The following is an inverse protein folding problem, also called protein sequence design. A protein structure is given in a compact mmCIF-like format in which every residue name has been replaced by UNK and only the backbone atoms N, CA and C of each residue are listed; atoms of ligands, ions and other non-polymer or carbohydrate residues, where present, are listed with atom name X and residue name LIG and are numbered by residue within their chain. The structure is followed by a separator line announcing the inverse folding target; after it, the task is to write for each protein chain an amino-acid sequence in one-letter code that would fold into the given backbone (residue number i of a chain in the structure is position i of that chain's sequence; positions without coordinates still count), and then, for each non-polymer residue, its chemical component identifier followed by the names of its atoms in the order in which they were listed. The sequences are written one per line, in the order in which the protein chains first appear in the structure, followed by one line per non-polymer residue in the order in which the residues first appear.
data_IF_904389714534
#
_entry.id   IF_904389714534
#
_cell.length_a   1.000
_cell.length_b   1.000
_cell.length_c   1.000
_cell.angle_alpha   90.00
_cell.angle_beta   90.00
_cell.angle_gamma   90.00
#
_symmetry.space_group_name_H-M   'P 1'
#
loop_
_entity.id
_entity.type
_entity.pdbx_description
1 polymer ?
#
# COMPACT_ATOMS: atom_id res chain seq x y z
N UNK A 1 -27.56 10.98 41.23
CA UNK A 1 -27.86 10.24 40.09
C UNK A 1 -26.52 9.47 38.93
N UNK A 2 -25.75 8.73 39.74
CA UNK A 2 -24.29 8.74 39.36
C UNK A 2 -24.62 7.23 38.48
N UNK A 3 -23.44 7.36 37.18
CA UNK A 3 -23.81 6.56 36.03
C UNK A 3 -22.23 6.17 35.80
N UNK A 4 -21.91 5.24 35.76
CA UNK A 4 -20.57 4.37 36.19
C UNK A 4 -20.13 4.62 35.01
N UNK A 5 -18.51 4.67 34.72
CA UNK A 5 -17.63 4.45 33.83
C UNK A 5 -17.33 3.42 33.42
N UNK A 6 -17.36 2.50 32.96
CA UNK A 6 -16.70 0.89 32.83
C UNK A 6 -15.93 0.79 31.54
N UNK A 7 -14.50 1.03 31.59
CA UNK A 7 -13.74 0.65 30.46
C UNK A 7 -13.65 -0.28 29.67
N UNK A 8 -14.40 -0.59 28.48
CA UNK A 8 -14.60 -1.36 27.36
C UNK A 8 -12.85 -1.73 27.05
N UNK A 9 -12.45 -3.08 28.31
CA UNK A 9 -11.11 -3.36 27.89
C UNK A 9 -11.48 -4.66 26.11
N UNK A 10 -10.85 -4.24 25.28
CA UNK A 10 -10.95 -5.37 24.26
C UNK A 10 -10.68 -6.64 24.67
N UNK A 11 -11.15 -7.57 23.91
CA UNK A 11 -11.22 -9.55 24.33
C UNK A 11 -9.85 -9.36 23.90
N UNK A 12 -9.22 -9.03 22.81
CA UNK A 12 -7.87 -9.08 22.16
C UNK A 12 -6.64 -9.45 23.45
N UNK A 13 -6.77 -9.10 24.82
CA UNK A 13 -5.96 -8.67 25.34
C UNK A 13 -5.56 -10.70 26.17
N UNK A 14 -6.30 -11.81 25.89
CA UNK A 14 -6.74 -12.69 26.43
C UNK A 14 -6.83 -14.22 25.34
N UNK A 15 -5.95 -13.39 24.11
CA UNK A 15 -5.15 -15.26 23.03
C UNK A 15 -3.81 -15.15 22.35
N UNK A 16 -3.22 -13.83 23.49
CA UNK A 16 -1.55 -14.14 23.15
C UNK A 16 -1.09 -14.53 24.28
N UNK A 17 -1.26 -16.04 24.46
CA UNK A 17 -0.61 -17.43 25.29
C UNK A 17 -1.10 -18.42 25.35
N UNK A 18 -0.22 -19.43 25.19
CA UNK A 18 -1.10 -20.55 25.24
C UNK A 18 -1.13 -21.49 23.38
N UNK A 19 0.04 -21.68 22.73
CA UNK A 19 0.42 -22.41 21.77
C UNK A 19 0.32 -24.25 22.84
N UNK A 20 -0.32 -24.99 21.93
CA UNK A 20 -0.16 -26.83 22.81
C UNK A 20 -1.38 -27.48 23.51
N UNK A 21 -2.21 -28.19 23.17
CA UNK A 21 -2.62 -29.78 23.66
C UNK A 21 -4.35 -29.71 24.61
N UNK A 22 -5.01 -29.99 23.58
CA UNK A 22 -5.58 -31.43 24.05
C UNK A 22 -7.08 -31.38 23.56
N UNK A 23 -7.09 -32.05 22.94
CA UNK A 23 -8.85 -33.29 22.62
C UNK A 23 -9.49 -33.13 23.80
N UNK A 24 -11.22 -32.94 23.61
CA UNK A 24 -12.03 -33.82 23.14
C UNK A 24 -13.42 -33.26 22.63
N UNK A 25 -14.38 -34.38 22.55
CA UNK A 25 -15.32 -34.16 21.78
C UNK A 25 -16.55 -33.20 22.14
N UNK A 26 -17.62 -33.18 21.48
CA UNK A 26 -19.14 -32.66 21.56
C UNK A 26 -19.28 -33.03 20.51
N UNK A 27 -20.14 -33.96 19.59
CA UNK A 27 -21.19 -33.66 18.40
C UNK A 27 -22.13 -33.77 18.84
N UNK A 28 -23.15 -32.77 17.69
CA UNK A 28 -24.61 -33.52 17.74
C UNK A 28 -24.64 -33.37 15.95
N UNK A 29 -25.44 -34.70 16.02
CA UNK A 29 -26.00 -35.19 14.70
C UNK A 29 -26.47 -34.57 13.65
N UNK A 30 -25.95 -34.92 12.50
CA UNK A 30 -27.37 -35.37 11.21
C UNK A 30 -27.66 -33.86 10.53
N UNK A 31 -26.72 -34.02 9.13
CA UNK A 31 -27.02 -33.43 7.62
C UNK A 31 -26.07 -33.63 6.81
N UNK A 32 -26.33 -34.39 5.67
CA UNK A 32 -25.68 -35.31 4.72
C UNK A 32 -24.34 -34.46 4.38
N UNK A 33 -23.62 -35.19 3.51
CA UNK A 33 -22.17 -34.58 3.01
C UNK A 33 -22.44 -33.90 1.85
N UNK A 34 -23.03 -32.18 2.12
CA UNK A 34 -22.60 -31.08 1.53
C UNK A 34 -21.01 -31.42 1.42
N UNK A 35 -20.60 -32.28 0.14
CA UNK A 35 -19.26 -32.15 -0.51
C UNK A 35 -18.61 -30.64 -0.48
N UNK A 36 -18.60 -29.64 0.47
CA UNK A 36 -17.90 -28.78 0.98
C UNK A 36 -16.10 -28.90 0.41
N UNK A 37 -16.08 -29.22 -1.06
CA UNK A 37 -14.30 -28.98 -1.21
C UNK A 37 -14.07 -27.31 -1.39
N UNK A 38 -13.96 -26.97 0.00
CA UNK A 38 -12.99 -26.10 0.35
C UNK A 38 -12.10 -26.56 0.67
N UNK A 39 -11.53 -26.63 -0.70
CA UNK A 39 -9.67 -26.81 -1.00
C UNK A 39 -9.50 -25.41 -0.60
N UNK A 40 -9.27 -25.03 0.54
CA UNK A 40 -8.62 -23.99 1.33
C UNK A 40 -7.16 -24.36 0.97
N UNK A 41 -6.53 -23.48 -0.20
CA UNK A 41 -5.25 -23.58 -0.93
C UNK A 41 -4.44 -23.26 0.11
N UNK A 42 -3.62 -24.70 0.47
CA UNK A 42 -2.45 -23.96 1.05
C UNK A 42 -1.75 -22.56 0.72
N UNK A 43 -1.98 -21.66 1.34
CA UNK A 43 -1.40 -20.53 1.19
C UNK A 43 -0.02 -20.27 1.69
N UNK A 44 0.58 -20.37 0.66
CA UNK A 44 2.33 -20.62 1.52
C UNK A 44 2.81 -19.12 1.69
N UNK A 45 3.22 -19.04 3.13
CA UNK A 45 3.84 -17.77 3.38
C UNK A 45 5.07 -16.83 1.84
N UNK A 46 5.62 -16.25 2.28
CA UNK A 46 6.27 -15.51 1.14
C UNK A 46 7.59 -15.89 1.33
N UNK A 47 8.78 -16.29 0.50
CA UNK A 47 10.01 -16.74 0.80
C UNK A 47 10.46 -15.62 0.87
N UNK A 48 11.69 -15.62 2.33
CA UNK A 48 12.50 -14.92 2.82
C UNK A 48 13.38 -13.57 1.96
N UNK A 49 13.50 -14.78 0.76
CA UNK A 49 14.73 -14.28 0.02
C UNK A 49 14.54 -14.68 -1.10
N UNK A 50 14.82 -14.05 -2.43
CA UNK A 50 14.21 -14.28 -3.84
C UNK A 50 15.32 -13.54 -4.55
N UNK A 51 16.43 -14.16 -4.96
CA UNK A 51 17.78 -13.79 -5.73
C UNK A 51 19.02 -12.67 -4.89
N UNK A 52 18.84 -12.62 -4.00
CA UNK A 52 19.46 -11.74 -3.39
C UNK A 52 18.33 -10.73 -2.63
N UNK A 53 17.27 -10.50 -2.97
CA UNK A 53 15.98 -9.65 -2.57
C UNK A 53 15.38 -10.21 -1.29
N UNK A 54 16.12 -9.63 0.09
CA UNK A 54 15.34 -9.72 1.17
C UNK A 54 13.76 -9.67 1.22
N UNK A 55 13.02 -9.83 2.03
CA UNK A 55 12.14 -9.89 2.77
C UNK A 55 12.05 -8.37 3.96
N UNK A 56 11.44 -7.25 3.75
CA UNK A 56 11.47 -6.29 4.66
C UNK A 56 10.38 -6.25 5.18
N UNK A 57 10.12 -6.33 6.36
CA UNK A 57 8.71 -6.24 7.16
C UNK A 57 8.32 -4.51 7.14
N UNK A 58 9.48 -3.94 7.79
CA UNK A 58 9.48 -2.38 8.08
C UNK A 58 9.05 -1.76 6.81
N UNK A 59 8.87 -1.92 5.44
CA UNK A 59 8.62 -1.29 4.50
C UNK A 59 7.19 -1.46 4.02
N UNK A 60 6.66 -2.77 4.72
CA UNK A 60 5.10 -2.79 4.60
C UNK A 60 4.32 -2.23 5.50
N UNK A 61 4.77 -1.58 6.72
CA UNK A 61 4.45 -0.37 7.42
C UNK A 61 3.57 0.77 6.77
N UNK A 62 3.53 1.05 5.80
CA UNK A 62 2.93 2.39 5.64
C UNK A 62 1.94 2.05 4.41
N UNK A 63 1.76 0.38 3.99
CA UNK A 63 0.40 -0.37 3.38
C UNK A 63 -0.34 -0.40 4.12
N UNK A 64 0.05 -1.00 5.69
CA UNK A 64 -0.41 -1.56 6.47
C UNK A 64 -1.99 -1.25 6.78
N UNK A 65 -2.53 0.41 6.72
CA UNK A 65 -3.35 0.96 6.86
C UNK A 65 -4.88 0.45 5.75
N UNK A 66 -4.12 0.17 4.22
CA UNK A 66 -4.71 -0.01 3.21
C UNK A 66 -5.07 -1.22 3.20
N UNK A 67 -4.67 -2.08 3.86
CA UNK A 67 -4.25 -3.56 4.04
C UNK A 67 -6.04 -4.38 5.04
N UNK A 68 -5.98 -3.05 6.13
CA UNK A 68 -7.02 -3.63 6.98
C UNK A 68 -8.44 -3.80 6.67
N UNK A 69 -9.14 -4.71 7.13
CA UNK A 69 -10.20 -5.01 6.68
C UNK A 69 -11.55 -4.10 7.26
N UNK A 70 -11.93 -3.02 6.30
CA UNK A 70 -12.98 -2.19 7.01
C UNK A 70 -14.59 -2.56 6.73
N UNK A 71 -14.89 -3.67 5.88
CA UNK A 71 -16.10 -4.03 6.28
C UNK A 71 -16.68 -5.58 6.47
N UNK A 72 -17.86 -5.78 6.70
CA UNK A 72 -18.67 -6.87 7.43
C UNK A 72 -17.56 -7.77 7.97
N UNK A 73 -17.96 -8.76 8.52
CA UNK A 73 -16.90 -10.14 9.62
C UNK A 73 -17.14 -10.90 8.27
N UNK A 74 -17.52 -10.84 7.24
CA UNK A 74 -17.60 -12.02 6.04
C UNK A 74 -17.10 -11.28 4.66
N UNK A 75 -15.39 -11.71 4.55
CA UNK A 75 -15.15 -11.47 2.81
C UNK A 75 -15.75 -11.91 1.99
N UNK A 76 -16.19 -10.90 1.07
CA UNK A 76 -17.09 -11.60 0.01
C UNK A 76 -15.55 -11.87 -1.42
N UNK A 77 -14.53 -11.78 -1.23
CA UNK A 77 -13.24 -11.94 -2.06
C UNK A 77 -12.00 -11.76 -1.36
N UNK A 78 -10.85 -12.14 -2.17
CA UNK A 78 -9.26 -12.03 -1.26
C UNK A 78 -8.82 -10.82 -0.69
N UNK A 79 -9.54 -9.80 -1.56
CA UNK A 79 -8.71 -8.60 -0.34
C UNK A 79 -9.39 -7.91 0.85
N UNK A 80 -10.53 -8.73 0.96
CA UNK A 80 -11.47 -8.90 2.48
C UNK A 80 -11.59 -7.05 3.02
N UNK A 81 -12.34 -6.25 1.63
CA UNK A 81 -12.88 -5.48 1.71
C UNK A 81 -11.85 -4.35 2.11
N UNK A 82 -10.85 -4.71 1.89
CA UNK A 82 -9.53 -3.76 1.77
C UNK A 82 -8.81 -3.50 0.37
N UNK A 83 -8.34 -2.21 0.23
CA UNK A 83 -7.66 -1.65 -1.05
C UNK A 83 -6.44 -2.10 -1.66
N UNK A 84 -5.97 -2.90 -0.61
CA UNK A 84 -4.82 -3.22 -0.86
C UNK A 84 -4.91 -4.98 -0.07
N UNK A 85 -4.48 -5.95 -1.16
CA UNK A 85 -4.52 -7.20 -0.93
C UNK A 85 -3.70 -7.41 0.89
N UNK A 86 -4.69 -8.06 1.52
CA UNK A 86 -4.32 -8.37 3.53
C UNK A 86 -2.99 -8.93 3.52
N UNK A 87 -2.31 -9.85 2.48
CA UNK A 87 -1.03 -10.65 2.36
C UNK A 87 -0.55 -10.15 1.69
N UNK A 88 -0.24 -8.63 0.90
CA UNK A 88 0.88 -8.11 0.84
C UNK A 88 1.96 -8.42 1.41
N UNK A 89 3.21 -8.17 0.63
CA UNK A 89 4.56 -8.08 1.44
C UNK A 89 5.26 -7.84 0.13
N UNK A 90 6.42 -6.80 1.01
CA UNK A 90 7.52 -6.30 0.20
C UNK A 90 8.93 -6.89 0.51
N UNK A 91 9.65 -6.45 -0.53
CA UNK A 91 11.27 -6.96 -0.73
C UNK A 91 11.95 -5.88 -0.48
N UNK A 92 13.32 -5.79 -0.36
CA UNK A 92 14.22 -4.63 -0.59
C UNK A 92 14.57 -4.00 -1.83
N UNK A 93 14.36 -4.74 -2.71
CA UNK A 93 14.21 -4.10 -4.16
C UNK A 93 12.74 -3.48 -4.54
N UNK A 94 11.64 -3.36 -3.93
CA UNK A 94 10.67 -2.31 -3.70
C UNK A 94 9.76 -3.65 -4.41
N UNK A 95 9.88 -4.96 -4.61
CA UNK A 95 9.10 -5.48 -5.81
C UNK A 95 7.94 -6.65 -4.48
N UNK A 96 7.05 -6.39 -4.63
CA UNK A 96 5.89 -6.61 -3.99
C UNK A 96 5.05 -8.58 -4.42
N UNK A 97 5.48 -8.95 -2.75
CA UNK A 97 4.68 -10.32 -3.26
C UNK A 97 3.01 -10.30 -3.38
N UNK A 98 2.38 -11.10 -3.98
CA UNK A 98 1.11 -11.49 -3.80
C UNK A 98 0.67 -13.20 -3.93
N UNK A 99 -0.28 -13.85 -2.95
CA UNK A 99 -0.03 -14.61 -3.21
C UNK A 99 -0.41 -15.50 -4.83
N UNK A 100 -0.31 -16.31 -5.14
CA UNK A 100 -0.25 -16.61 -6.87
C UNK A 100 -0.19 -15.73 -7.68
N UNK A 101 0.83 -14.85 -7.53
CA UNK A 101 1.44 -13.98 -8.83
C UNK A 101 2.42 -14.36 -8.59
N UNK A 102 3.01 -14.16 -9.82
CA UNK A 102 4.89 -13.67 -10.13
C UNK A 102 5.83 -13.17 -9.04
N UNK A 103 6.38 -13.64 -8.64
CA UNK A 103 7.66 -13.54 -7.66
C UNK A 103 9.29 -13.31 -8.04
N UNK A 104 9.17 -12.38 -9.43
CA UNK A 104 10.64 -12.63 -10.28
C UNK A 104 11.44 -11.35 -9.58
N UNK A 105 12.55 -11.59 -9.29
CA UNK A 105 13.23 -10.50 -8.71
C UNK A 105 14.78 -10.03 -9.42
N UNK A 106 15.08 -10.15 -10.35
CA UNK A 106 16.20 -9.51 -11.58
C UNK A 106 16.28 -8.61 -11.83
N UNK A 107 16.86 -7.80 -10.70
CA UNK A 107 17.42 -6.54 -10.71
C UNK A 107 18.69 -6.31 -10.61
N UNK A 108 19.54 -4.89 -11.28
CA UNK A 108 20.77 -4.51 -11.61
C UNK A 108 20.65 -3.88 -9.72
N UNK A 109 21.76 -4.52 -9.14
CA UNK A 109 22.06 -3.67 -7.83
C UNK A 109 21.99 -2.10 -7.85
N UNK A 110 22.63 -1.44 -8.75
CA UNK A 110 23.11 -0.04 -8.44
C UNK A 110 21.92 0.87 -8.89
N UNK A 111 20.62 0.17 -10.25
CA UNK A 111 18.95 0.74 -9.72
C UNK A 111 18.79 0.26 -8.65
N UNK A 112 18.45 -0.73 -7.94
CA UNK A 112 18.72 -0.69 -6.69
C UNK A 112 19.01 0.49 -5.47
N UNK A 113 19.93 1.12 -5.27
CA UNK A 113 20.74 1.78 -4.72
C UNK A 113 20.25 3.40 -5.15
N UNK A 114 19.90 3.64 -6.45
CA UNK A 114 19.53 4.44 -7.19
C UNK A 114 18.36 4.93 -6.90
N UNK A 115 17.30 3.77 -6.47
CA UNK A 115 16.25 4.18 -6.03
C UNK A 115 15.84 3.95 -5.21
N UNK A 116 16.38 3.65 -3.93
CA UNK A 116 16.76 3.81 -2.59
C UNK A 116 17.05 5.22 -2.09
N UNK A 117 18.03 5.59 -2.67
CA UNK A 117 19.00 7.28 -2.49
C UNK A 117 17.20 8.23 -3.35
N UNK A 118 16.79 8.11 -4.17
CA UNK A 118 15.46 8.77 -4.36
C UNK A 118 14.33 9.08 -4.16
N UNK A 119 13.87 7.89 -3.30
CA UNK A 119 12.85 7.62 -2.68
C UNK A 119 12.93 8.26 -1.14
N UNK A 120 14.49 8.23 -0.56
CA UNK A 120 14.46 8.44 0.31
C UNK A 120 14.68 10.00 0.41
N UNK A 121 15.61 10.68 -0.73
CA UNK A 121 15.50 12.07 -0.86
C UNK A 121 13.83 12.72 -0.71
N UNK A 122 13.41 12.06 -1.46
CA UNK A 122 11.62 13.04 -1.90
C UNK A 122 11.00 12.98 -0.29
N UNK A 123 11.30 11.52 0.52
CA UNK A 123 10.61 11.40 2.02
C UNK A 123 11.14 12.49 2.56
N UNK A 124 12.02 12.31 2.65
CA UNK A 124 12.95 13.45 3.30
C UNK A 124 12.59 15.55 3.38
N UNK A 125 12.68 15.60 1.65
CA UNK A 125 11.96 16.91 1.53
C UNK A 125 10.58 16.65 2.37
N UNK A 126 9.82 15.99 1.92
CA UNK A 126 8.31 16.21 2.92
C UNK A 126 8.40 15.77 4.30
N UNK A 127 9.30 15.88 4.73
CA UNK A 127 9.31 15.48 6.19
C UNK A 127 8.59 16.44 6.93
N UNK A 128 7.36 15.55 7.72
CA UNK A 128 5.86 16.60 8.38
C UNK A 128 5.40 16.75 7.54
N UNK A 129 5.22 17.21 6.36
CA UNK A 129 3.56 16.90 5.80
C UNK A 129 3.29 15.63 5.41
N UNK A 130 2.13 15.64 5.85
CA UNK A 130 0.90 14.81 5.83
C UNK A 130 -0.05 14.98 5.23
N UNK A 131 -0.63 13.66 4.53
CA UNK A 131 -2.16 13.62 4.22
C UNK A 131 -3.07 13.56 4.50
N UNK A 132 -4.49 14.02 4.44
CA UNK A 132 -5.72 13.79 4.88
C UNK A 132 -5.64 14.57 6.42
N UNK A 133 -5.25 15.60 7.39
CA UNK A 133 -4.62 16.05 8.80
C UNK A 133 -6.39 16.08 9.32
N UNK A 134 -7.74 15.78 8.93
CA UNK A 134 -8.69 15.50 9.70
C UNK A 134 -8.95 14.22 10.02
N UNK A 135 -9.25 13.24 8.95
CA UNK A 135 -9.93 11.84 9.35
C UNK A 135 -8.91 10.91 9.60
N UNK A 136 -7.36 10.75 9.72
CA UNK A 136 -6.27 10.36 9.90
C UNK A 136 -5.02 10.73 8.96
N UNK A 137 -4.19 11.19 9.99
CA UNK A 137 -2.83 11.91 9.37
C UNK A 137 -1.62 10.78 8.89
N UNK A 138 -1.10 11.22 7.48
CA UNK A 138 -0.55 10.30 7.16
C UNK A 138 0.60 10.55 6.54
N UNK A 139 2.00 10.12 7.14
CA UNK A 139 3.32 11.04 6.42
C UNK A 139 3.64 10.36 5.12
N UNK A 140 4.78 11.28 4.58
CA UNK A 140 5.12 10.02 3.44
C UNK A 140 6.34 9.46 3.89
N UNK A 141 6.55 8.31 3.38
CA UNK A 141 7.46 7.67 3.63
C UNK A 141 7.99 7.01 2.42
N UNK A 142 9.43 6.70 1.85
CA UNK A 142 9.90 6.18 1.04
C UNK A 142 9.30 4.95 0.51
N UNK A 143 9.23 4.90 -1.10
CA UNK A 143 8.45 3.94 -2.25
C UNK A 143 9.51 3.90 -3.35
N UNK A 144 9.71 2.38 -3.50
CA UNK A 144 10.23 2.23 -5.05
C UNK A 144 9.71 1.08 -5.51
N UNK A 145 9.97 0.57 -6.58
CA UNK A 145 10.21 -1.05 -6.92
C UNK A 145 10.59 -0.35 -8.34
N UNK A 146 12.03 -1.16 -8.23
CA UNK A 146 12.80 -1.55 -9.41
C UNK A 146 12.41 -2.29 -10.35
N UNK A 147 12.75 -1.83 -11.31
CA UNK A 147 12.49 -2.95 -12.77
C UNK A 147 13.23 -4.29 -12.97
N UNK A 148 12.60 -5.00 -13.45
CA UNK A 148 13.48 -6.46 -13.90
C UNK A 148 13.92 -6.32 -15.08
N UNK A 149 15.34 -6.59 -15.42
CA UNK A 149 16.26 -6.69 -16.27
C UNK A 149 15.79 -7.15 -17.90
N UNK A 150 16.14 -6.12 -18.65
CA UNK A 150 15.48 -6.74 -19.89
C UNK A 150 13.67 -6.51 -20.18
N UNK A 151 12.89 -5.71 -18.93
CA UNK A 151 11.59 -5.54 -19.13
C UNK A 151 11.53 -4.31 -20.19
N UNK A 152 10.53 -3.85 -21.11
CA UNK A 152 10.30 -2.76 -21.47
C UNK A 152 10.64 -1.12 -20.97
N UNK A 153 11.12 -0.34 -20.76
CA UNK A 153 11.10 1.01 -20.45
C UNK A 153 10.44 1.68 -20.50
N UNK A 154 9.31 2.27 -19.80
CA UNK A 154 8.04 2.82 -19.45
C UNK A 154 8.56 4.38 -19.82
N UNK A 155 8.01 5.25 -20.68
CA UNK A 155 7.91 6.25 -21.28
C UNK A 155 7.09 7.87 -19.91
N UNK A 156 5.87 7.27 -19.70
CA UNK A 156 5.13 7.37 -18.68
C UNK A 156 4.63 6.71 -17.90
N UNK A 157 4.15 7.22 -16.57
CA UNK A 157 3.78 6.47 -15.51
C UNK A 157 2.02 6.80 -16.10
N UNK A 158 1.31 5.65 -16.20
CA UNK A 158 0.00 5.19 -16.42
C UNK A 158 -0.48 4.30 -15.43
N UNK A 159 -1.72 4.07 -15.67
CA UNK A 159 -2.41 3.12 -14.56
C UNK A 159 -2.11 1.74 -14.95
N UNK A 160 -1.68 1.41 -16.19
CA UNK A 160 -1.05 -0.41 -16.01
C UNK A 160 -0.18 -0.58 -15.46
N UNK A 161 0.88 0.48 -15.62
CA UNK A 161 2.11 0.33 -15.11
C UNK A 161 1.82 0.30 -13.60
N UNK A 162 1.25 1.44 -13.04
CA UNK A 162 0.89 1.35 -11.55
C UNK A 162 0.79 0.23 -10.69
N UNK A 163 -0.37 -0.65 -11.72
CA UNK A 163 -1.13 -2.01 -11.42
C UNK A 163 -0.06 -3.21 -10.98
N UNK A 164 0.60 -2.93 -12.53
CA UNK A 164 1.80 -3.91 -12.46
C UNK A 164 2.88 -4.21 -11.33
N UNK A 165 2.89 -2.74 -10.79
CA UNK A 165 4.17 -2.67 -10.14
C UNK A 165 3.56 -3.20 -8.51
N UNK A 166 2.62 -2.98 -8.18
CA UNK A 166 1.83 -3.61 -7.41
C UNK A 166 1.63 -5.23 -7.23
N UNK A 167 2.11 -5.70 -8.18
CA UNK A 167 1.94 -7.06 -8.44
C UNK A 167 0.50 -7.22 -8.47
N UNK A 168 -0.49 -6.95 -8.50
CA UNK A 168 -2.05 -7.23 -8.58
C UNK A 168 -2.78 -7.38 -7.18
N UNK A 169 -1.94 -6.18 -5.98
CA UNK A 169 -2.28 -6.16 -4.84
C UNK A 169 -3.45 -5.08 -4.89
N UNK A 170 -3.35 -4.43 -5.34
CA UNK A 170 -4.55 -2.93 -5.95
C UNK A 170 -6.34 -4.13 -5.61
N UNK A 171 -6.96 -3.50 -5.69
CA UNK A 171 -8.38 -3.88 -5.66
C UNK A 171 -8.47 -3.97 -6.71
N UNK A 172 -9.48 -4.76 -7.85
CA UNK A 172 -9.58 -4.95 -9.49
C UNK A 172 -10.39 -3.63 -9.98
N UNK A 173 -11.36 -3.44 -8.61
CA UNK A 173 -12.27 -2.44 -9.04
C UNK A 173 -11.50 -1.15 -8.39
N UNK A 174 -10.88 -0.67 -8.20
CA UNK A 174 -10.30 0.74 -7.62
C UNK A 174 -10.02 1.50 -8.40
N UNK A 175 -10.32 2.15 -8.84
CA UNK A 175 -9.75 3.48 -9.71
C UNK A 175 -8.71 4.48 -9.08
N UNK A 176 -8.04 4.19 -10.31
CA UNK A 176 -6.30 5.47 -10.18
C UNK A 176 -6.79 6.46 -10.54
N UNK A 177 -5.89 7.11 -10.53
CA UNK A 177 -5.90 8.79 -11.07
C UNK A 177 -4.65 8.88 -10.77
N UNK A 178 -4.51 9.89 -12.38
CA UNK A 178 -2.96 10.27 -12.57
C UNK A 178 -2.62 12.23 -12.76
N UNK A 179 -2.16 12.24 -12.15
CA UNK A 179 -1.73 13.84 -12.24
C UNK A 179 -0.47 14.45 -11.97
N UNK A 180 -0.07 15.45 -13.01
CA UNK A 180 1.32 15.78 -13.07
C UNK A 180 1.47 16.22 -11.52
N UNK A 181 2.98 16.41 -11.04
CA UNK A 181 3.58 17.21 -9.85
C UNK A 181 3.72 18.89 -10.60
N UNK A 182 2.16 19.03 -10.02
CA UNK A 182 2.67 20.73 -10.72
C UNK A 182 0.97 21.51 -9.87
N UNK A 183 1.67 22.73 -9.21
CA UNK A 183 0.49 23.46 -8.41
C UNK A 183 -0.49 23.37 -9.37
N UNK A 184 -1.93 23.43 -9.15
CA UNK A 184 -3.47 22.92 -9.67
C UNK A 184 -3.12 22.06 -10.39
N UNK A 185 -2.87 21.14 -9.99
CA UNK A 185 -2.82 19.89 -11.25
C UNK A 185 -4.43 19.03 -10.38
N UNK A 186 -4.70 18.43 -11.11
CA UNK A 186 -6.24 17.96 -10.70
C UNK A 186 -6.65 17.28 -9.40
N UNK A 187 -5.06 16.43 -9.25
CA UNK A 187 -5.05 15.97 -7.43
C UNK A 187 -4.23 16.47 -6.55
N UNK A 188 -4.06 18.19 -6.47
CA UNK A 188 -3.18 19.11 -6.12
C UNK A 188 -3.89 19.17 -4.57
N UNK A 189 -5.64 19.63 -5.01
CA UNK A 189 -5.78 19.87 -3.29
C UNK A 189 -6.38 18.47 -2.64
N UNK A 190 -6.26 17.24 -3.24
CA UNK A 190 -6.19 16.09 -2.66
C UNK A 190 -5.26 15.82 -1.52
N UNK A 191 -3.81 16.18 -2.03
CA UNK A 191 -2.74 15.81 -1.49
C UNK A 191 -2.07 17.21 -0.73
N UNK A 192 -2.10 18.41 -0.95
CA UNK A 192 -1.92 19.38 -0.41
C UNK A 192 -2.81 20.34 0.07
N UNK A 193 -2.25 20.60 1.41
CA UNK A 193 -3.48 21.38 2.34
C UNK A 193 -2.96 22.71 2.31
N UNK A 194 -3.37 23.71 1.43
CA UNK A 194 -2.52 24.79 1.10
C UNK A 194 -2.64 25.91 2.27
N UNK A 195 -3.27 25.71 3.20
CA UNK A 195 -3.68 26.80 4.42
C UNK A 195 -2.51 26.89 5.09
N UNK A 196 -1.75 25.96 5.49
CA UNK A 196 -0.28 25.24 6.02
C UNK A 196 0.82 25.93 5.23
N UNK A 197 1.13 27.34 5.09
CA UNK A 197 2.45 28.08 4.39
C UNK A 197 3.73 27.31 4.20
N UNK A 198 4.14 26.38 5.35
CA UNK A 198 4.81 25.36 5.95
C UNK A 198 5.18 24.46 4.84
N UNK A 199 3.84 23.95 4.97
CA UNK A 199 3.61 22.17 3.83
C UNK A 199 3.80 23.09 2.50
N UNK A 200 2.88 23.94 1.98
CA UNK A 200 3.52 24.30 0.53
C UNK A 200 4.23 24.76 0.40
N UNK A 201 5.38 25.51 0.95
CA UNK A 201 6.82 25.47 1.00
C UNK A 201 7.58 24.11 0.85
N UNK A 202 7.40 23.02 1.43
CA UNK A 202 7.84 21.67 1.10
C UNK A 202 7.67 20.89 -0.22
N UNK A 203 6.26 21.35 -0.37
CA UNK A 203 5.75 20.44 -2.13
C UNK A 203 6.67 21.46 -2.89
N UNK A 204 6.50 23.03 -2.96
CA UNK A 204 7.43 23.78 -4.10
C UNK A 204 9.00 23.31 -3.91
N UNK A 205 9.55 22.79 -2.77
CA UNK A 205 10.75 22.35 -2.89
C UNK A 205 11.43 21.36 -3.65
N UNK A 206 10.09 20.19 -3.22
CA UNK A 206 9.82 19.21 -4.15
C UNK A 206 9.73 19.27 -5.35
N UNK A 207 8.97 20.32 -5.71
CA UNK A 207 8.83 20.35 -7.03
C UNK A 207 10.11 20.21 -7.85
N UNK A 208 10.68 21.85 -7.40
CA UNK A 208 11.83 22.30 -7.89
C UNK A 208 12.98 21.12 -7.60
N UNK A 209 12.73 20.48 -6.46
CA UNK A 209 14.25 19.07 -6.88
C UNK A 209 13.76 17.99 -7.89
N UNK A 210 12.78 17.99 -8.07
CA UNK A 210 12.67 16.84 -9.31
C UNK A 210 13.17 17.39 -10.89
N UNK A 211 12.87 18.88 -10.69
CA UNK A 211 13.14 19.51 -11.84
C UNK A 211 14.35 19.44 -12.28
N UNK A 212 15.19 19.23 -11.01
CA UNK A 212 16.87 19.92 -10.89
C UNK A 212 17.77 18.23 -11.15
N UNK A 213 16.66 17.65 -11.49
CA UNK A 213 17.33 15.65 -11.00
C UNK A 213 17.09 14.89 -11.97
N UNK A 214 18.41 14.93 -12.46
CA UNK A 214 18.35 14.48 -14.16
C UNK A 214 18.02 12.75 -13.95
N UNK A 215 18.17 12.23 -13.23
CA UNK A 215 18.23 11.04 -12.41
C UNK A 215 16.51 10.59 -12.67
N UNK A 216 15.67 11.39 -12.24
CA UNK A 216 13.73 11.20 -11.83
C UNK A 216 13.33 12.30 -12.80
N UNK A 217 12.18 11.19 -13.64
CA UNK A 217 11.46 11.97 -14.51
C UNK A 217 10.16 12.06 -14.94
N UNK A 218 9.08 12.46 -15.60
CA UNK A 218 7.82 12.51 -15.16
C UNK A 218 6.83 12.17 -14.05
N UNK A 219 7.46 12.81 -13.24
CA UNK A 219 6.91 12.77 -12.14
C UNK A 219 5.33 13.26 -11.69
N UNK A 220 4.55 12.46 -11.05
CA UNK A 220 3.39 12.50 -10.83
C UNK A 220 2.40 11.87 -9.80
N UNK A 221 1.47 12.61 -9.05
CA UNK A 221 0.83 12.30 -8.42
C UNK A 221 0.07 11.26 -8.90
N UNK A 222 -0.49 10.19 -7.40
CA UNK A 222 -1.47 8.96 -8.00
C UNK A 222 -1.96 8.57 -6.89
N UNK A 223 -3.30 8.71 -7.42
CA UNK A 223 -4.41 8.87 -6.04
C UNK A 223 -4.91 7.41 -6.64
N UNK A 224 -5.34 6.45 -5.72
CA UNK A 224 -5.86 5.05 -5.35
C UNK A 224 -7.17 4.91 -5.12
N UNK A 225 -8.21 4.42 -5.64
CA UNK A 225 -9.15 4.51 -4.89
C UNK A 225 -10.08 5.93 -5.06
N UNK A 226 -11.29 6.10 -4.76
CA UNK A 226 -12.35 7.41 -5.48
C UNK A 226 -12.88 8.20 -4.37
N UNK A 227 -12.45 7.48 -3.27
CA UNK A 227 -13.95 8.24 -1.99
C UNK A 227 -15.27 8.02 -2.24
N UNK A 228 -15.54 6.87 -3.31
CA UNK A 228 -17.17 6.96 -3.72
C UNK A 228 -17.81 6.46 -2.30
N UNK A 229 -18.56 6.80 -1.86
CA UNK A 229 -19.24 6.46 -0.65
C UNK A 229 -19.27 5.13 -0.71
N UNK A 230 -18.88 4.77 0.58
CA UNK A 230 -19.53 3.07 1.13
C UNK A 230 -19.96 2.63 0.49
N UNK A 231 -19.81 1.48 -0.38
CA UNK A 231 -21.34 0.74 -0.88
C UNK A 231 -21.03 -0.46 -0.78
N UNK A 232 -22.03 -1.14 -0.90
CA UNK A 232 -22.12 -3.42 -1.04
C UNK A 232 -20.75 -3.75 -1.63
N UNK A 233 -20.10 -2.93 -2.87
CA UNK A 233 -19.29 -3.39 -3.64
C UNK A 233 -18.08 -2.75 -3.09
N UNK A 234 -17.60 -1.64 -2.12
CA UNK A 234 -16.52 -0.85 -1.95
C UNK A 234 -16.87 -0.26 -0.50
N UNK A 235 -16.35 -1.00 0.14
CA UNK A 235 -15.79 -1.19 1.90
C UNK A 235 -14.60 -0.33 2.05
N UNK A 236 -13.44 -0.28 1.06
CA UNK A 236 -12.69 0.49 1.55
C UNK A 236 -12.67 1.93 1.90
N UNK A 237 -12.05 1.81 3.36
CA UNK A 237 -11.96 3.37 4.03
C UNK A 237 -10.84 3.95 4.09
N UNK A 238 -9.46 3.09 3.66
CA UNK A 238 -8.12 3.70 3.65
C UNK A 238 -7.31 3.28 2.59
N UNK A 239 -7.04 4.30 1.50
CA UNK A 239 -6.76 4.55 0.39
C UNK A 239 -5.60 4.70 0.19
N UNK A 240 -4.67 4.80 -0.61
CA UNK A 240 -2.99 5.06 -1.16
C UNK A 240 -3.22 6.35 -1.84
N UNK A 241 -2.20 6.94 -1.30
CA UNK A 241 -1.63 8.36 -2.03
C UNK A 241 -0.40 8.55 -2.45
N UNK A 242 0.26 8.37 -3.41
CA UNK A 242 1.46 9.05 -3.56
C UNK A 242 2.38 9.81 -4.91
N UNK A 243 3.44 9.66 -4.25
CA UNK A 243 3.62 11.01 -5.22
C UNK A 243 5.16 10.05 -6.07
N UNK A 244 5.17 10.09 -7.35
CA UNK A 244 5.70 8.61 -8.11
C UNK A 244 6.72 9.47 -9.63
N UNK A 245 7.70 9.60 -9.54
CA UNK A 245 8.75 9.68 -11.07
C UNK A 245 9.21 7.98 -11.46
N UNK A 246 9.94 8.22 -12.99
CA UNK A 246 10.67 6.97 -13.54
C UNK A 246 12.21 7.36 -13.09
N UNK A 247 13.27 6.14 -13.31
CA UNK A 247 14.18 6.16 -13.58
C UNK A 247 14.15 5.90 -15.16
N UNK A 248 15.26 6.24 -15.28
CA UNK A 248 16.28 6.03 -16.81
C UNK A 248 16.03 4.53 -16.65
N UNK A 249 16.27 3.72 -16.05
CA UNK A 249 15.65 2.19 -16.33
C UNK A 249 14.31 1.84 -16.24
N UNK A 250 13.63 2.71 -15.99
CA UNK A 250 12.20 2.94 -16.17
C UNK A 250 11.43 2.45 -14.40
N UNK A 251 12.54 1.95 -13.28
CA UNK A 251 11.74 1.89 -12.25
C UNK A 251 11.04 3.44 -11.96
N UNK A 252 9.98 2.33 -10.96
CA UNK A 252 9.21 3.65 -9.71
C UNK A 252 9.92 4.24 -8.82
N UNK A 253 9.54 5.00 -8.82
CA UNK A 253 10.67 5.92 -7.52
C UNK A 253 9.76 7.22 -6.65
N UNK A 254 9.51 7.19 -5.63
CA UNK A 254 8.71 8.23 -5.11
C UNK A 254 8.56 7.80 -3.51
N UNK A 255 7.44 8.36 -2.89
CA UNK A 255 6.89 8.60 -1.49
C UNK A 255 5.36 7.81 -1.61
N UNK A 256 5.00 7.04 -0.47
CA UNK A 256 3.62 6.73 -0.11
C UNK A 256 3.36 7.15 0.69
N UNK A 257 1.84 7.81 1.07
CA UNK A 257 1.18 7.97 2.08
C UNK A 257 -0.35 7.67 2.02
N UNK A 258 -1.10 7.24 3.11
CA UNK A 258 -2.35 6.84 2.61
C UNK A 258 -3.53 8.02 3.07
N UNK A 259 -4.87 8.20 2.94
CA UNK A 259 -6.10 9.22 3.03
C UNK A 259 -6.88 8.00 3.78
N UNK A 260 -7.80 8.63 5.30
CA UNK A 260 -8.65 7.86 5.18
C UNK A 260 -9.94 8.16 4.83
N UNK A 261 -11.62 7.42 4.69
CA UNK A 261 -12.63 8.26 3.71
C UNK A 261 -13.53 7.62 4.94
N UNK A 262 -14.72 8.49 5.16
CA UNK A 262 -15.62 7.75 6.34
C UNK A 262 -16.57 8.35 5.45
#
# INVERSE_FOLDING_TARGET
MEYDESPCMSRRAVLALGASSFFSACTPTGQGPAEEQSQAEEIKPPPESVNGCRLVVERLKPFQPCMECCGPEFPSDAWNHSCLHPRLAVYSCGCMYVPGQPNVHDHDPEEIKLCEKLSAAMAWILKGVEVNVSEGSSPFDPFYVVVNRGAEKPTKITVPLIRSAFNGAIYPQAKIRIAPLNEHSLLWEKFVFEEDAAWLTQWRKLIAWCERTEQIRAVVFVEVGDGDPMSETNFGCVFPRLVMGLTEAGSLVGVFAHSVQT
#
